data_IF_900380638393
#
_entry.id   IF_900380638393
#
_cell.length_a   1.000
_cell.length_b   1.000
_cell.length_c   1.000
_cell.angle_alpha   90.00
_cell.angle_beta   90.00
_cell.angle_gamma   90.00
#
_symmetry.space_group_name_H-M   'P 1'
#
loop_
_entity.id
_entity.type
_entity.pdbx_description
1 polymer ?
#
# COMPACT_ATOMS: atom_id res chain seq x y z
N UNK A 1 11.19 -11.86 -16.28
CA UNK A 1 9.66 -10.98 -15.90
C UNK A 1 9.52 -10.31 -17.29
N UNK A 2 8.41 -10.47 -17.74
CA UNK A 2 8.02 -9.26 -18.89
C UNK A 2 7.77 -8.18 -18.38
N UNK A 3 7.96 -6.34 -19.09
CA UNK A 3 7.34 -5.70 -18.74
C UNK A 3 6.17 -4.86 -19.82
N UNK A 4 5.00 -5.39 -19.12
CA UNK A 4 3.60 -4.53 -19.54
C UNK A 4 3.11 -3.10 -19.40
N UNK A 5 2.43 -2.50 -20.16
CA UNK A 5 1.79 -1.37 -20.21
C UNK A 5 1.42 -1.06 -18.50
N UNK A 6 0.71 -2.06 -18.05
CA UNK A 6 0.17 -1.88 -16.73
C UNK A 6 1.15 -2.40 -15.72
N UNK A 7 2.22 -2.71 -15.85
CA UNK A 7 3.19 -2.71 -15.16
C UNK A 7 4.03 -1.27 -15.01
N UNK A 8 4.44 -0.95 -15.98
CA UNK A 8 4.52 0.76 -16.07
C UNK A 8 4.05 1.86 -15.47
N UNK A 9 2.52 1.26 -15.99
CA UNK A 9 1.95 2.49 -15.12
C UNK A 9 1.69 2.21 -13.60
N UNK A 10 1.57 1.11 -13.28
CA UNK A 10 1.92 0.80 -11.58
C UNK A 10 3.00 1.39 -11.11
N UNK A 11 4.12 1.51 -11.80
CA UNK A 11 5.36 1.94 -11.27
C UNK A 11 5.30 3.43 -11.25
N UNK A 12 4.69 3.96 -12.28
CA UNK A 12 4.26 5.61 -12.33
C UNK A 12 4.28 5.84 -10.79
N UNK A 13 3.20 5.49 -10.29
CA UNK A 13 2.20 6.02 -9.61
C UNK A 13 3.37 6.25 -8.34
N UNK A 14 4.69 5.69 -8.57
CA UNK A 14 5.84 6.01 -7.50
C UNK A 14 6.92 6.89 -7.77
N UNK A 15 6.70 7.80 -9.04
CA UNK A 15 7.38 8.79 -9.47
C UNK A 15 7.18 10.02 -9.14
N UNK A 16 8.17 10.78 -8.86
CA UNK A 16 7.62 12.50 -7.81
C UNK A 16 6.59 12.66 -8.55
N UNK A 17 6.12 13.24 -9.64
CA UNK A 17 5.49 13.65 -10.45
C UNK A 17 4.17 13.65 -10.16
N UNK A 18 3.58 12.08 -9.96
CA UNK A 18 2.42 11.51 -9.71
C UNK A 18 2.15 11.01 -8.11
N UNK A 19 3.27 11.11 -7.46
CA UNK A 19 3.14 10.10 -6.07
C UNK A 19 2.75 11.57 -5.45
N UNK A 20 2.48 12.65 -5.47
CA UNK A 20 2.10 13.95 -4.45
C UNK A 20 0.36 13.81 -4.71
N UNK A 21 -0.46 13.69 -6.31
CA UNK A 21 -1.67 13.16 -5.86
C UNK A 21 -1.87 11.66 -5.89
N UNK A 22 -1.23 10.74 -6.10
CA UNK A 22 -1.30 9.41 -5.22
C UNK A 22 -1.54 9.38 -4.07
N UNK A 23 -0.66 10.35 -3.19
CA UNK A 23 -0.83 10.43 -1.84
C UNK A 23 -2.32 10.89 -1.47
N UNK A 24 -2.57 12.02 -2.11
CA UNK A 24 -3.88 12.39 -1.74
C UNK A 24 -4.96 11.45 -1.99
N UNK A 25 -5.17 10.68 -2.77
CA UNK A 25 -6.28 9.50 -3.34
C UNK A 25 -6.22 8.51 -2.08
N UNK A 26 -4.72 7.70 -2.21
CA UNK A 26 -4.84 6.26 -1.23
C UNK A 26 -3.78 6.23 -0.40
N UNK A 27 -3.03 7.20 -0.16
CA UNK A 27 -2.03 7.78 1.30
C UNK A 27 -0.87 7.40 0.50
N UNK A 28 -0.05 7.46 1.46
CA UNK A 28 1.58 7.13 1.33
C UNK A 28 2.13 5.86 0.79
N UNK A 29 2.87 5.66 -0.12
CA UNK A 29 3.49 4.41 -0.18
C UNK A 29 4.36 3.64 1.29
N UNK A 30 4.45 1.99 0.98
CA UNK A 30 3.71 1.38 0.20
C UNK A 30 2.29 1.37 0.01
N UNK A 31 1.85 0.96 -1.14
CA UNK A 31 0.59 1.05 -1.53
C UNK A 31 -0.20 -0.54 -0.93
N UNK A 32 -1.20 -0.24 -0.89
CA UNK A 32 -2.06 -1.75 -0.64
C UNK A 32 -2.75 -2.25 -2.21
N UNK A 33 -3.24 -3.03 -2.31
CA UNK A 33 -4.06 -3.83 -3.69
C UNK A 33 -5.28 -2.82 -4.07
N UNK A 34 -6.20 -2.55 -2.69
CA UNK A 34 -7.17 -1.21 -3.29
C UNK A 34 -6.95 0.14 -3.57
N UNK A 35 -5.85 0.19 -3.19
CA UNK A 35 -5.79 1.75 -3.83
C UNK A 35 -5.00 1.70 -4.95
N UNK A 36 -4.35 0.60 -5.38
CA UNK A 36 -3.82 0.23 -6.76
C UNK A 36 -4.72 0.29 -7.60
N UNK A 37 -5.85 -1.04 -7.55
CA UNK A 37 -6.78 -1.33 -8.29
C UNK A 37 -7.57 -0.05 -8.41
N UNK A 38 -7.93 0.56 -7.16
CA UNK A 38 -8.90 2.16 -7.78
C UNK A 38 -8.29 3.12 -8.34
N UNK A 39 -6.69 3.00 -8.76
CA UNK A 39 -5.80 3.67 -9.53
C UNK A 39 -5.94 3.59 -10.88
N UNK A 40 -5.97 2.12 -11.09
CA UNK A 40 -6.25 1.09 -12.15
C UNK A 40 -7.24 1.09 -12.94
N UNK A 41 -8.56 1.05 -12.17
CA UNK A 41 -9.84 0.45 -12.82
C UNK A 41 -11.18 1.48 -11.89
N UNK A 42 -10.71 2.82 -10.89
CA UNK A 42 -12.02 3.68 -10.59
C UNK A 42 -12.60 2.65 -9.35
N UNK A 43 -13.68 3.43 -8.63
CA UNK A 43 -14.35 3.48 -7.89
C UNK A 43 -14.89 2.15 -7.86
N UNK A 44 -15.69 1.75 -9.24
CA UNK A 44 -16.30 0.89 -9.63
C UNK A 44 -15.34 -0.89 -9.19
N UNK A 45 -13.88 -0.81 -8.57
CA UNK A 45 -13.42 -1.66 -8.26
C UNK A 45 -13.43 -2.29 -7.39
N UNK A 46 -13.98 -1.76 -6.22
CA UNK A 46 -14.03 -1.94 -4.83
C UNK A 46 -14.80 -3.15 -4.97
N UNK A 47 -15.51 -3.15 -5.42
CA UNK A 47 -16.66 -4.09 -5.61
C UNK A 47 -16.88 -5.39 -6.49
N UNK A 48 -16.11 -4.76 -6.85
CA UNK A 48 -15.74 -6.04 -8.36
C UNK A 48 -14.23 -7.19 -7.62
N UNK A 49 -14.14 -7.67 -7.27
CA UNK A 49 -13.41 -8.80 -6.31
C UNK A 49 -12.38 -9.58 -7.83
N UNK A 50 -12.91 -9.69 -8.69
CA UNK A 50 -11.81 -10.04 -10.11
C UNK A 50 -11.15 -9.29 -10.07
N UNK A 51 -11.32 -7.76 -10.42
CA UNK A 51 -10.18 -6.47 -10.65
C UNK A 51 -8.93 -6.77 -9.32
N UNK A 52 -9.41 -6.76 -8.20
CA UNK A 52 -8.61 -6.61 -6.98
C UNK A 52 -7.67 -8.18 -7.00
N UNK A 53 -8.16 -9.33 -7.24
CA UNK A 53 -7.59 -10.24 -7.87
C UNK A 53 -6.61 -10.27 -8.45
N UNK A 54 -7.24 -9.23 -10.37
CA UNK A 54 -6.12 -9.51 -11.11
C UNK A 54 -5.03 -8.34 -11.09
N UNK A 55 -5.36 -7.31 -9.77
CA UNK A 55 -3.86 -6.50 -9.50
C UNK A 55 -3.40 -6.69 -8.59
N UNK A 56 -3.52 -7.60 -7.39
CA UNK A 56 -3.18 -8.88 -6.51
C UNK A 56 -2.32 -9.47 -7.55
N UNK A 57 -2.47 -10.30 -7.81
CA UNK A 57 -1.97 -11.36 -8.98
C UNK A 57 -0.40 -10.55 -10.08
N UNK A 58 -0.94 -9.11 -10.56
CA UNK A 58 -0.09 -8.29 -10.88
C UNK A 58 1.16 -7.94 -9.91
N UNK A 59 0.62 -7.36 -8.91
CA UNK A 59 1.86 -6.82 -7.88
C UNK A 59 2.93 -8.06 -7.57
N UNK A 60 2.01 -9.58 -7.09
CA UNK A 60 2.54 -10.30 -6.91
C UNK A 60 4.14 -10.83 -7.94
N UNK A 61 3.59 -10.55 -9.33
CA UNK A 61 4.50 -10.63 -10.15
C UNK A 61 5.52 -9.67 -9.96
N UNK A 62 4.77 -8.76 -10.16
CA UNK A 62 6.15 -7.77 -10.00
C UNK A 62 7.19 -7.78 -8.73
N UNK A 63 6.76 -8.19 -7.88
CA UNK A 63 7.59 -8.69 -6.33
C UNK A 63 8.52 -9.53 -7.01
N UNK A 64 8.03 -10.97 -7.84
CA UNK A 64 9.13 -12.31 -7.89
C UNK A 64 9.62 -11.58 -9.36
N UNK A 65 9.25 -10.25 -9.82
CA UNK A 65 10.36 -9.71 -10.66
C UNK A 65 11.33 -8.97 -10.38
N UNK A 66 11.41 -8.29 -8.84
CA UNK A 66 12.69 -7.48 -8.33
C UNK A 66 12.17 -6.07 -8.68
N UNK A 67 11.00 -5.71 -9.34
CA UNK A 67 10.54 -4.33 -9.24
C UNK A 67 9.39 -3.86 -8.27
N UNK A 68 9.29 -4.82 -6.86
CA UNK A 68 8.61 -4.32 -6.06
C UNK A 68 8.54 -5.00 -4.85
N UNK A 69 8.71 -4.68 -3.72
CA UNK A 69 8.92 -5.29 -2.11
C UNK A 69 7.71 -5.68 -1.93
N UNK A 70 7.14 -6.34 -1.09
CA UNK A 70 5.99 -6.68 -0.35
C UNK A 70 6.16 -6.77 1.10
N UNK A 71 5.86 -5.76 2.04
CA UNK A 71 5.43 -5.64 3.43
C UNK A 71 4.30 -5.93 3.60
N UNK A 72 4.38 -6.87 4.78
CA UNK A 72 2.42 -7.14 5.74
C UNK A 72 2.96 -6.35 6.86
N UNK A 73 1.60 -5.52 7.17
CA UNK A 73 1.64 -4.79 8.18
C UNK A 73 0.29 -4.92 9.13
N UNK A 74 0.47 -5.19 10.15
CA UNK A 74 -1.03 -5.41 10.92
C UNK A 74 -1.24 -3.88 11.01
N UNK A 75 -2.58 -3.27 10.34
CA UNK A 75 -3.46 -2.36 10.26
C UNK A 75 -5.04 -1.80 10.33
N UNK A 76 -5.67 -1.04 11.26
CA UNK A 76 -6.97 -1.02 11.35
C UNK A 76 -7.73 -0.47 9.69
N UNK A 77 -8.45 -1.05 9.49
CA UNK A 77 -9.36 -0.66 8.18
C UNK A 77 -10.81 -0.12 8.93
N UNK A 78 -11.91 0.50 7.64
CA UNK A 78 -12.76 0.43 7.90
C UNK A 78 -13.60 -1.00 8.00
N UNK A 79 -14.55 -1.44 8.94
CA UNK A 79 -15.31 -2.31 9.06
C UNK A 79 -16.68 -1.90 7.67
N UNK A 80 -16.57 -2.44 6.58
CA UNK A 80 -17.62 -2.49 5.60
C UNK A 80 -18.36 -3.64 6.27
N UNK A 81 -18.55 -4.22 6.93
CA UNK A 81 -19.90 -4.54 7.36
C UNK A 81 -20.62 -3.98 8.62
N UNK A 82 -20.24 -3.01 9.01
CA UNK A 82 -20.99 -1.81 10.27
C UNK A 82 -20.62 -0.95 9.17
N UNK A 83 -21.41 -0.58 8.31
CA UNK A 83 -21.06 1.02 7.61
C UNK A 83 -21.56 2.45 8.32
N UNK A 84 -21.41 2.31 9.74
CA UNK A 84 -21.17 3.54 10.39
C UNK A 84 -19.92 4.25 10.31
N UNK A 85 -19.67 5.28 10.13
CA UNK A 85 -18.39 6.23 9.88
C UNK A 85 -17.73 5.82 11.61
N UNK A 86 -18.23 6.07 12.64
CA UNK A 86 -18.24 5.48 13.72
C UNK A 86 -17.55 4.32 14.35
N UNK A 87 -18.11 3.31 13.55
CA UNK A 87 -17.67 1.47 13.27
C UNK A 87 -16.42 1.13 13.79
N UNK A 88 -16.31 0.74 15.12
CA UNK A 88 -14.54 0.46 15.20
C UNK A 88 -14.16 0.05 14.36
N UNK A 89 -13.01 0.31 13.38
CA UNK A 89 -12.07 -0.58 12.52
C UNK A 89 -11.77 -1.81 12.83
N UNK A 90 -11.36 -2.81 11.66
CA UNK A 90 -11.27 -4.14 12.03
C UNK A 90 -9.30 -4.19 11.71
N UNK A 91 -8.71 -4.69 12.34
CA UNK A 91 -7.52 -4.98 12.78
C UNK A 91 -7.38 -6.30 11.36
N UNK A 92 -6.28 -5.42 10.41
CA UNK A 92 -6.23 -6.87 9.42
C UNK A 92 -4.85 -7.23 9.34
N UNK A 93 -4.02 -8.24 8.28
CA UNK A 93 -2.58 -8.45 8.05
C UNK A 93 -2.90 -7.81 6.51
N UNK A 94 -2.25 -6.59 6.17
CA UNK A 94 -2.23 -6.07 4.64
C UNK A 94 -1.44 -6.29 4.00
N UNK A 95 -1.20 -6.82 2.71
CA UNK A 95 0.22 -6.70 1.90
C UNK A 95 -0.24 -5.14 1.33
N UNK A 96 1.00 -4.48 1.57
CA UNK A 96 1.69 -3.71 1.36
C UNK A 96 2.75 -3.64 0.62
N UNK A 97 2.84 -2.91 -1.41
CA UNK A 97 3.95 -2.94 -2.37
C UNK A 97 4.84 -1.46 -2.33
N UNK A 98 5.96 -1.73 -1.78
CA UNK A 98 6.72 -0.54 -2.28
C UNK A 98 8.00 -0.96 -3.10
N UNK A 99 8.85 0.41 -3.40
CA UNK A 99 9.91 0.04 -4.24
C UNK A 99 10.59 -0.24 -3.59
N UNK A 100 11.83 -1.03 -4.32
CA UNK A 100 12.68 -1.72 -3.39
C UNK A 100 13.58 -1.14 -3.02
N UNK A 101 14.35 -1.27 -1.77
CA UNK A 101 15.29 -0.54 -0.89
C UNK A 101 14.76 1.16 0.05
N UNK A 102 13.61 1.36 -0.31
CA UNK A 102 12.97 2.35 0.18
C UNK A 102 12.17 1.77 1.56
N UNK A 103 12.71 2.26 2.71
CA UNK A 103 12.39 1.76 4.28
C UNK A 103 11.32 2.88 4.40
N UNK A 104 9.92 2.72 4.64
CA UNK A 104 8.88 3.31 5.34
C UNK A 104 8.55 3.17 6.59
N UNK A 105 8.33 4.14 7.44
CA UNK A 105 7.96 4.04 8.88
C UNK A 105 6.90 4.34 8.55
N UNK A 106 6.07 3.56 9.86
CA UNK A 106 4.59 4.11 9.79
C UNK A 106 4.41 4.10 11.42
N UNK A 107 3.66 5.54 11.77
CA UNK A 107 3.35 5.63 12.88
C UNK A 107 2.45 4.22 13.56
N UNK A 108 2.53 4.12 14.49
CA UNK A 108 1.74 3.09 15.40
C UNK A 108 0.79 3.55 15.82
N UNK A 109 -0.50 3.52 15.00
CA UNK A 109 -2.05 3.68 16.18
C UNK A 109 -2.77 2.69 16.58
N UNK A 110 -2.71 2.58 17.67
CA UNK A 110 -3.02 1.88 18.34
C UNK A 110 -2.77 1.65 19.99
N UNK A 111 -3.47 0.92 21.00
CA UNK A 111 -2.59 0.27 22.22
C UNK A 111 -2.45 -0.91 21.90
N UNK A 112 -2.56 -1.83 21.22
CA UNK A 112 -3.17 -3.05 21.28
C UNK A 112 -1.87 -4.22 21.14
N UNK A 113 -0.43 -3.71 20.39
CA UNK A 113 0.26 -4.33 19.59
C UNK A 113 1.07 -5.29 21.03
N UNK A 114 1.31 -6.49 20.87
CA UNK A 114 2.11 -7.25 21.51
C UNK A 114 3.84 -6.92 21.82
N UNK A 115 4.15 -5.95 20.89
CA UNK A 115 5.29 -5.24 21.20
C UNK A 115 5.20 -3.47 21.10
N UNK A 116 5.50 -3.39 21.99
CA UNK A 116 5.61 -1.34 22.14
C UNK A 116 6.18 -1.09 20.84
N UNK A 117 5.63 0.27 20.40
CA UNK A 117 6.29 0.78 19.39
C UNK A 117 7.66 1.16 19.76
N UNK A 118 8.60 1.92 18.83
CA UNK A 118 9.77 2.42 19.26
C UNK A 118 9.40 3.51 19.37
N UNK A 119 9.92 3.77 20.39
CA UNK A 119 10.01 5.47 20.97
C UNK A 119 10.99 6.20 20.65
N UNK A 120 11.13 7.41 20.49
CA UNK A 120 11.47 7.85 19.43
C UNK A 120 11.92 8.95 18.08
N UNK A 121 12.64 9.90 18.23
CA UNK A 121 12.52 10.31 17.11
C UNK A 121 13.19 9.82 16.01
N UNK A 122 12.35 9.79 14.62
CA UNK A 122 13.16 9.23 13.74
C UNK A 122 13.76 9.42 12.40
N UNK A 123 14.79 9.14 12.54
CA UNK A 123 15.76 10.56 11.52
C UNK A 123 16.20 9.54 10.46
N UNK A 124 15.59 9.72 8.95
CA UNK A 124 16.14 8.94 7.78
C UNK A 124 17.70 9.46 7.37
N UNK A 125 18.30 8.74 7.29
CA UNK A 125 19.97 8.81 6.94
C UNK A 125 19.93 8.63 5.45
N UNK A 126 19.82 9.90 4.91
CA UNK A 126 20.45 9.66 3.40
C UNK A 126 21.64 9.37 3.18
N UNK A 127 21.79 8.28 2.11
CA UNK A 127 22.77 7.84 1.82
C UNK A 127 23.88 9.10 0.89
N UNK A 128 24.67 9.09 0.72
CA UNK A 128 25.26 10.06 0.26
C UNK A 128 25.55 9.74 -1.24
N UNK A 129 25.37 10.49 -2.34
CA UNK A 129 25.39 10.01 -3.95
C UNK A 129 27.04 9.92 -3.88
#
# INVERSE_FOLDING_TARGET
MRMTSRKKEILSYYEPDSLEWVIGEIGAPPFDVSGIAYLIHGMESLDKRHQLESTRRTLENMVAGGLLEKVTVYEQRQNITQSSADAPGVWCNVARYGLPGKCGIYRHTGDTGVRPPIEGEAIRIDVPA
#
